data_IF_886949766163
#
_entry.id   IF_886949766163
#
_cell.length_a   1.000
_cell.length_b   1.000
_cell.length_c   1.000
_cell.angle_alpha   90.00
_cell.angle_beta   90.00
_cell.angle_gamma   90.00
#
_symmetry.space_group_name_H-M   'P 1'
#
loop_
_entity.id
_entity.type
_entity.pdbx_description
1 polymer ?
#
# COMPACT_ATOMS: atom_id res chain seq x y z
N UNK A 1 14.47 32.31 -17.71
CA UNK A 1 13.24 31.77 -16.86
C UNK A 1 12.15 32.28 -17.49
N UNK A 2 11.37 31.08 -18.24
CA UNK A 2 10.41 31.34 -18.24
C UNK A 2 9.05 30.78 -17.64
N UNK A 3 7.80 31.21 -16.96
CA UNK A 3 6.97 30.66 -16.69
C UNK A 3 5.94 30.16 -17.05
N UNK A 4 5.70 28.66 -17.53
CA UNK A 4 5.09 28.52 -18.31
C UNK A 4 3.76 27.80 -17.75
N UNK A 5 2.79 28.80 -18.13
CA UNK A 5 1.22 28.27 -17.78
C UNK A 5 0.67 27.36 -17.86
N UNK A 6 0.32 26.52 -16.92
CA UNK A 6 -0.48 25.41 -16.71
C UNK A 6 -1.97 25.43 -16.57
N UNK A 7 -2.80 25.03 -17.02
CA UNK A 7 -4.52 24.82 -16.94
C UNK A 7 -4.70 23.66 -15.72
N UNK A 8 -5.50 23.89 -14.70
CA UNK A 8 -6.06 22.78 -13.52
C UNK A 8 -7.23 22.74 -13.72
N UNK A 9 -7.80 21.51 -13.24
CA UNK A 9 -9.27 21.08 -13.54
C UNK A 9 -10.06 21.73 -11.94
N UNK A 10 -10.79 22.65 -12.25
CA UNK A 10 -11.63 23.64 -11.62
C UNK A 10 -13.04 22.67 -11.66
N UNK A 11 -14.02 22.09 -10.59
CA UNK A 11 -15.49 21.56 -10.71
C UNK A 11 -16.44 23.04 -10.42
N UNK A 12 -17.24 23.20 -10.43
CA UNK A 12 -18.18 24.35 -10.75
C UNK A 12 -18.90 24.53 -9.77
N UNK A 13 -19.13 23.03 -9.35
CA UNK A 13 -20.42 22.47 -8.72
C UNK A 13 -19.62 21.13 -7.71
N UNK A 14 -20.56 20.91 -5.94
CA UNK A 14 -20.10 19.95 -5.26
C UNK A 14 -21.08 19.53 -4.64
N UNK A 15 -21.09 17.99 -4.53
CA UNK A 15 -22.09 17.40 -3.92
C UNK A 15 -21.59 16.74 -2.71
N UNK A 16 -22.37 17.11 -1.62
CA UNK A 16 -22.21 16.35 -0.24
C UNK A 16 -22.52 14.75 -0.05
N UNK A 17 -21.81 14.09 -0.50
CA UNK A 17 -21.62 12.19 -0.28
C UNK A 17 -21.15 11.38 0.71
N UNK A 18 -22.14 11.34 1.62
CA UNK A 18 -22.16 10.63 2.07
C UNK A 18 -20.64 9.27 2.60
N UNK A 19 -19.77 9.59 3.44
CA UNK A 19 -18.36 8.93 3.45
C UNK A 19 -18.58 7.12 4.06
N UNK A 20 -18.13 6.44 3.07
CA UNK A 20 -18.52 4.90 3.50
C UNK A 20 -17.44 4.60 5.10
N UNK A 21 -18.09 4.35 5.74
CA UNK A 21 -17.58 4.30 7.55
C UNK A 21 -17.12 2.86 7.25
N UNK A 22 -15.88 2.76 6.83
CA UNK A 22 -14.84 1.81 6.80
C UNK A 22 -14.74 1.67 8.21
N UNK A 23 -15.34 0.75 9.17
CA UNK A 23 -15.46 -0.05 10.53
C UNK A 23 -13.61 0.03 10.42
N UNK A 24 -13.10 0.47 11.35
CA UNK A 24 -12.02 0.54 10.92
C UNK A 24 -12.12 -0.80 12.53
N UNK A 25 -11.76 -1.65 11.55
CA UNK A 25 -11.71 -3.20 12.13
C UNK A 25 -9.87 -3.10 12.96
N UNK A 26 -10.44 -2.52 14.32
CA UNK A 26 -9.39 -2.66 15.47
C UNK A 26 -8.80 -4.28 15.47
N UNK A 27 -7.79 -4.16 14.50
CA UNK A 27 -6.92 -5.38 14.32
C UNK A 27 -6.06 -5.75 15.60
N UNK A 28 -6.53 -6.41 16.62
CA UNK A 28 -5.42 -6.87 17.74
C UNK A 28 -4.31 -6.75 17.59
N UNK A 29 -3.70 -7.32 16.37
CA UNK A 29 -2.21 -7.17 16.34
C UNK A 29 -1.44 -5.74 15.91
N UNK A 30 -0.73 -5.54 16.24
CA UNK A 30 0.14 -4.06 15.67
C UNK A 30 0.61 -4.48 14.09
N UNK A 31 1.04 -3.50 13.68
CA UNK A 31 1.40 -3.62 11.99
C UNK A 31 2.69 -4.08 11.95
N UNK A 32 2.87 -4.84 10.95
CA UNK A 32 3.86 -5.75 10.06
C UNK A 32 4.42 -4.32 9.62
N UNK A 33 4.78 -2.81 9.42
CA UNK A 33 5.61 -2.31 8.98
C UNK A 33 5.09 -0.97 9.17
N UNK A 34 5.66 0.30 9.61
CA UNK A 34 5.13 1.76 10.46
C UNK A 34 5.26 2.23 8.98
N UNK A 35 6.41 1.97 7.80
CA UNK A 35 5.75 2.66 6.15
C UNK A 35 5.94 2.02 5.10
N UNK A 36 5.59 0.56 5.35
CA UNK A 36 5.46 -0.24 4.14
C UNK A 36 4.39 -1.52 4.35
N UNK A 37 3.16 -1.19 5.19
CA UNK A 37 2.10 -2.07 5.43
C UNK A 37 1.27 -2.59 4.63
N UNK A 38 1.27 -1.94 3.42
CA UNK A 38 0.47 -2.37 1.92
C UNK A 38 1.29 -3.62 1.13
N UNK A 39 2.80 -3.90 1.91
CA UNK A 39 3.39 -4.66 1.25
C UNK A 39 3.17 -6.56 1.85
N UNK A 40 2.73 -6.39 2.82
CA UNK A 40 2.73 -7.28 4.02
C UNK A 40 1.05 -7.63 4.22
N UNK A 41 1.38 -8.77 4.09
CA UNK A 41 -0.03 -9.83 4.63
C UNK A 41 -0.11 -9.96 6.27
N UNK A 42 -1.21 -9.81 6.94
CA UNK A 42 -0.96 -10.62 8.34
C UNK A 42 -1.96 -11.03 8.78
N UNK A 43 -1.72 -12.42 9.42
CA UNK A 43 -2.83 -13.21 9.65
C UNK A 43 -3.32 -12.63 10.94
N UNK A 44 -4.35 -12.69 10.81
CA UNK A 44 -5.19 -12.04 12.09
C UNK A 44 -5.58 -12.89 12.86
N UNK A 45 -5.31 -13.97 12.87
CA UNK A 45 -5.43 -14.76 14.61
C UNK A 45 -3.46 -15.04 15.08
N UNK A 46 -2.73 -14.96 14.26
CA UNK A 46 -1.64 -14.88 14.57
C UNK A 46 -0.52 -14.08 14.93
N UNK A 47 -0.83 -12.99 14.42
CA UNK A 47 -0.19 -12.13 14.05
C UNK A 47 0.73 -11.91 12.99
N UNK A 48 0.90 -12.78 12.30
CA UNK A 48 2.42 -13.09 11.87
C UNK A 48 2.46 -12.23 10.44
N UNK A 49 3.33 -11.72 9.73
CA UNK A 49 3.42 -10.87 9.09
C UNK A 49 4.42 -11.72 7.98
N UNK A 50 3.89 -11.65 6.57
CA UNK A 50 4.55 -12.41 5.61
C UNK A 50 4.64 -11.34 3.97
N UNK A 51 5.36 -11.69 3.03
CA UNK A 51 5.23 -10.68 2.14
C UNK A 51 3.92 -10.87 0.87
N UNK A 52 3.21 -9.85 0.48
CA UNK A 52 2.14 -10.34 -0.58
C UNK A 52 3.36 -10.95 -1.88
N UNK A 53 4.37 -10.85 -2.01
CA UNK A 53 5.09 -10.88 -3.21
C UNK A 53 5.51 -12.68 -2.39
N UNK A 54 5.77 -13.41 -3.10
CA UNK A 54 6.37 -14.23 -3.09
C UNK A 54 7.73 -14.47 -4.00
N UNK A 55 9.04 -15.18 -3.71
CA UNK A 55 10.26 -15.26 -3.58
C UNK A 55 10.19 -15.92 -5.26
N UNK A 56 9.20 -16.65 -5.78
CA UNK A 56 8.88 -17.51 -7.08
C UNK A 56 8.35 -16.59 -8.10
N UNK A 57 7.85 -15.32 -7.58
CA UNK A 57 7.33 -14.36 -8.30
C UNK A 57 8.01 -13.02 -8.60
N UNK A 58 9.00 -13.25 -7.79
CA UNK A 58 10.24 -12.09 -8.32
C UNK A 58 11.48 -12.80 -8.65
N UNK A 59 11.75 -14.53 -9.03
CA UNK A 59 12.59 -14.73 -9.77
C UNK A 59 12.14 -15.10 -11.12
N UNK A 60 10.35 -14.97 -11.71
CA UNK A 60 10.23 -15.37 -12.88
C UNK A 60 10.66 -13.87 -13.41
N UNK A 61 10.61 -12.41 -12.33
CA UNK A 61 11.12 -11.59 -13.41
C UNK A 61 12.48 -11.35 -13.31
N UNK A 62 13.17 -12.45 -12.90
CA UNK A 62 14.65 -12.19 -12.69
C UNK A 62 14.98 -10.71 -11.43
N UNK A 63 14.40 -11.22 -10.17
CA UNK A 63 14.81 -9.84 -9.02
C UNK A 63 14.64 -10.84 -8.33
N UNK A 64 14.93 -10.71 -7.13
CA UNK A 64 15.09 -11.36 -5.59
C UNK A 64 13.91 -10.33 -4.72
N UNK A 65 13.48 -11.02 -4.02
CA UNK A 65 12.55 -10.90 -2.75
C UNK A 65 13.29 -10.56 -1.40
N UNK A 66 13.35 -9.04 -1.19
CA UNK A 66 13.45 -8.78 0.26
C UNK A 66 12.23 -9.62 1.66
N UNK A 67 12.59 -10.35 2.07
CA UNK A 67 11.87 -10.73 2.91
C UNK A 67 11.73 -9.79 4.18
N UNK A 68 12.70 -8.76 4.56
CA UNK A 68 12.29 -8.06 5.45
C UNK A 68 11.27 -6.83 5.25
N UNK A 69 11.51 -6.44 3.83
CA UNK A 69 11.11 -5.10 3.36
C UNK A 69 9.86 -5.29 2.28
N UNK A 70 10.09 -6.64 1.60
CA UNK A 70 9.11 -7.30 0.90
C UNK A 70 8.68 -6.54 -0.36
N UNK A 71 10.15 -5.68 -0.58
CA UNK A 71 10.51 -5.08 -1.97
C UNK A 71 11.07 -6.10 -2.61
N UNK A 72 10.62 -6.23 -4.05
CA UNK A 72 11.65 -6.72 -5.31
C UNK A 72 13.04 -6.21 -5.91
N UNK A 73 13.91 -6.93 -5.45
CA UNK A 73 14.99 -5.99 -5.81
C UNK A 73 15.57 -6.72 -7.06
N UNK A 74 16.08 -5.44 -7.94
CA UNK A 74 16.89 -6.43 -9.19
C UNK A 74 18.51 -6.66 -8.55
#
# INVERSE_FOLDING_TARGET
>A
QHIGEMSFLQHNKCECRPKKDKARQENPCGPCSERRKHLFVQDPQTCKCSCKNTDSRCKARQLELNERTCRRLT
#
